data_IF_953242079348
#
_entry.id   IF_953242079348
#
_cell.length_a   1.000
_cell.length_b   1.000
_cell.length_c   1.000
_cell.angle_alpha   90.00
_cell.angle_beta   90.00
_cell.angle_gamma   90.00
#
_symmetry.space_group_name_H-M   'P 1'
#
loop_
_entity.id
_entity.type
_entity.pdbx_description
1 polymer ?
#
# COMPACT_ATOMS: atom_id res chain seq x y z
N UNK A 1 30.34 -8.55 9.32
CA UNK A 1 30.50 -7.26 7.76
C UNK A 1 29.99 -6.14 9.05
N UNK A 2 30.26 -4.92 8.34
CA UNK A 2 29.62 -3.72 8.81
C UNK A 2 28.55 -3.56 8.43
N UNK A 3 27.51 -2.60 9.49
CA UNK A 3 25.85 -2.69 9.24
C UNK A 3 25.94 -1.57 7.97
N UNK A 4 25.46 -1.94 7.19
CA UNK A 4 24.68 -1.25 5.96
C UNK A 4 24.22 0.11 6.60
N UNK A 5 25.31 0.99 5.89
CA UNK A 5 24.07 2.59 5.80
C UNK A 5 23.60 3.26 5.21
N UNK A 6 22.33 4.70 4.93
CA UNK A 6 22.39 5.04 4.39
C UNK A 6 23.21 5.93 3.21
N UNK A 7 24.26 6.39 3.64
CA UNK A 7 25.29 6.83 3.22
C UNK A 7 25.86 5.76 1.65
N UNK A 8 25.73 4.40 2.05
CA UNK A 8 25.67 3.40 0.79
C UNK A 8 25.22 3.51 -0.36
N UNK A 9 23.91 4.06 0.20
CA UNK A 9 22.79 4.04 -1.11
C UNK A 9 23.12 5.10 -1.70
N UNK A 10 22.80 6.22 -0.93
CA UNK A 10 22.44 7.33 -1.55
C UNK A 10 22.66 8.28 -3.16
N UNK A 11 23.53 7.61 -3.40
CA UNK A 11 24.12 7.50 -5.15
C UNK A 11 23.71 6.55 -6.04
N UNK A 12 23.15 5.67 -5.50
CA UNK A 12 23.16 4.60 -6.15
C UNK A 12 21.52 4.26 -6.93
N UNK A 13 21.56 3.58 -7.81
CA UNK A 13 20.10 3.43 -8.65
C UNK A 13 19.28 2.81 -7.61
N UNK A 14 17.86 2.62 -7.84
CA UNK A 14 16.62 1.82 -7.22
C UNK A 14 17.55 0.35 -7.16
N UNK A 15 17.95 -0.08 -8.77
CA UNK A 15 18.69 -1.16 -8.51
C UNK A 15 19.89 -2.06 -8.00
N UNK A 16 20.39 -1.17 -8.37
CA UNK A 16 21.97 -0.96 -7.57
C UNK A 16 21.67 -0.87 -5.67
N UNK A 17 20.55 -0.12 -5.34
CA UNK A 17 20.42 -0.09 -4.05
C UNK A 17 19.81 -1.66 -3.51
N UNK A 18 19.08 -2.00 -4.51
CA UNK A 18 18.47 -3.46 -4.22
C UNK A 18 19.51 -4.46 -4.52
N UNK A 19 20.72 -4.46 -5.21
CA UNK A 19 21.43 -5.49 -5.25
C UNK A 19 22.56 -5.57 -4.06
N UNK A 20 22.90 -3.80 -3.69
CA UNK A 20 23.33 -3.87 -2.50
C UNK A 20 22.78 -5.04 -1.19
N UNK A 21 21.62 -4.09 -1.32
CA UNK A 21 20.66 -4.65 0.10
C UNK A 21 20.63 -6.38 -0.13
N UNK A 22 20.43 -7.21 -1.25
CA UNK A 22 20.12 -8.25 -1.21
C UNK A 22 21.60 -8.95 -0.81
N UNK A 23 22.90 -8.58 -1.41
CA UNK A 23 24.52 -8.89 -0.77
C UNK A 23 24.34 -9.00 0.78
N UNK A 24 23.98 -8.22 1.28
CA UNK A 24 24.03 -7.91 2.95
C UNK A 24 22.68 -8.87 3.35
N UNK A 25 21.70 -9.43 2.86
CA UNK A 25 21.17 -10.49 3.07
C UNK A 25 21.03 -11.67 2.97
N UNK A 26 22.17 -11.90 2.15
CA UNK A 26 22.20 -13.60 2.30
C UNK A 26 23.70 -13.78 2.88
N UNK A 27 24.52 -12.86 3.99
CA UNK A 27 25.30 -12.82 4.75
C UNK A 27 24.65 -12.76 5.96
N UNK A 28 23.03 -12.92 6.51
CA UNK A 28 22.61 -12.50 7.56
C UNK A 28 21.86 -14.23 7.60
N UNK A 29 22.22 -14.46 9.06
CA UNK A 29 21.76 -15.79 9.37
C UNK A 29 20.82 -15.96 10.09
N UNK A 30 19.37 -16.78 9.24
CA UNK A 30 18.07 -17.03 9.88
C UNK A 30 17.94 -17.81 10.93
N UNK A 31 17.29 -17.10 12.04
CA UNK A 31 16.89 -18.40 13.32
C UNK A 31 15.98 -19.53 12.24
N UNK A 32 16.34 -20.19 12.96
CA UNK A 32 15.61 -21.82 12.62
C UNK A 32 14.18 -21.66 12.67
N UNK A 33 13.37 -21.08 13.36
CA UNK A 33 12.32 -20.91 13.74
C UNK A 33 11.52 -20.22 12.54
N UNK A 34 11.82 -19.41 11.71
CA UNK A 34 11.52 -18.86 10.65
C UNK A 34 11.36 -19.79 9.48
N UNK A 35 10.45 -19.81 8.86
CA UNK A 35 9.93 -20.60 7.64
C UNK A 35 10.50 -20.56 6.65
N UNK A 36 10.79 -21.99 5.80
CA UNK A 36 11.69 -21.49 4.02
C UNK A 36 11.10 -20.14 2.99
N UNK A 37 9.73 -20.37 3.54
CA UNK A 37 9.01 -19.40 2.81
C UNK A 37 9.17 -17.69 3.06
N UNK A 38 10.21 -17.92 4.09
CA UNK A 38 9.96 -16.51 4.62
C UNK A 38 11.39 -15.83 5.14
N UNK A 39 12.19 -16.76 4.18
CA UNK A 39 14.13 -16.66 4.85
C UNK A 39 14.42 -15.38 4.15
N UNK A 40 14.39 -15.14 3.16
CA UNK A 40 14.83 -14.08 1.88
C UNK A 40 13.77 -12.88 3.04
N UNK A 41 13.02 -12.62 3.10
CA UNK A 41 11.60 -11.92 3.26
C UNK A 41 12.86 -11.16 5.17
N UNK A 42 12.94 -12.17 6.06
CA UNK A 42 13.69 -11.86 7.38
C UNK A 42 15.27 -11.04 6.86
N UNK A 43 15.76 -11.89 6.22
CA UNK A 43 17.47 -11.41 5.72
C UNK A 43 16.94 -9.95 4.89
N UNK A 44 16.29 -9.81 4.11
CA UNK A 44 16.26 -8.29 3.52
C UNK A 44 15.59 -7.10 4.49
N UNK A 45 14.48 -7.83 5.62
CA UNK A 45 14.52 -6.51 6.84
C UNK A 45 15.12 -6.47 7.82
N UNK A 46 16.39 -7.41 7.89
CA UNK A 46 17.23 -7.27 8.81
C UNK A 46 18.62 -6.54 8.31
N UNK A 47 18.72 -7.04 6.91
CA UNK A 47 19.97 -6.16 6.49
C UNK A 47 19.48 -4.17 6.10
N UNK A 48 18.20 -4.14 6.09
CA UNK A 48 17.84 -2.61 5.85
C UNK A 48 17.66 -1.98 7.73
N UNK A 49 17.58 -2.77 8.04
CA UNK A 49 17.20 -2.44 9.58
C UNK A 49 17.66 -1.16 10.32
N UNK A 50 19.13 -1.48 10.28
CA UNK A 50 20.41 -0.46 10.76
C UNK A 50 20.35 1.10 9.99
N UNK A 51 19.41 1.24 8.83
CA UNK A 51 19.62 2.64 8.12
C UNK A 51 18.40 2.88 8.16
N UNK A 52 17.38 2.45 8.74
CA UNK A 52 15.80 2.96 8.48
C UNK A 52 15.64 4.07 9.41
N UNK A 53 16.50 4.71 10.25
CA UNK A 53 15.95 5.22 11.17
C UNK A 53 16.50 6.80 10.77
N UNK A 54 17.71 6.53 9.86
CA UNK A 54 18.75 7.48 9.37
C UNK A 54 18.08 8.27 8.18
N UNK A 55 17.38 7.35 7.14
CA UNK A 55 16.90 7.48 5.98
C UNK A 55 15.63 8.15 6.62
N UNK A 56 14.77 7.51 7.54
CA UNK A 56 13.49 8.35 8.23
C UNK A 56 13.53 9.97 8.51
N UNK A 57 15.08 10.01 9.22
CA UNK A 57 15.40 11.35 9.33
C UNK A 57 15.55 12.27 8.48
N UNK A 58 16.33 11.96 7.49
CA UNK A 58 16.91 12.56 6.32
C UNK A 58 15.61 13.06 5.51
N UNK A 59 14.21 11.76 5.67
CA UNK A 59 13.07 12.71 4.66
C UNK A 59 12.55 13.48 5.13
N UNK A 60 12.19 13.50 6.70
CA UNK A 60 11.70 14.65 8.05
C UNK A 60 12.29 15.69 7.68
N UNK A 61 13.81 15.67 7.69
CA UNK A 61 14.54 16.91 7.39
C UNK A 61 14.57 17.91 6.21
N UNK A 62 14.42 16.91 5.16
CA UNK A 62 14.54 17.60 3.63
C UNK A 62 13.01 18.23 3.62
N UNK A 63 11.71 17.40 4.34
CA UNK A 63 10.58 17.58 4.23
C UNK A 63 10.27 19.14 4.87
N UNK A 64 11.06 19.26 5.65
CA UNK A 64 10.80 20.19 6.98
C UNK A 64 11.53 21.49 5.92
N UNK A 65 12.69 21.22 5.38
CA UNK A 65 13.18 22.35 4.57
C UNK A 65 12.65 22.98 3.29
N UNK A 66 11.80 22.41 2.95
CA UNK A 66 11.09 22.30 1.58
C UNK A 66 9.34 22.43 1.97
N UNK A 67 8.63 23.29 2.27
CA UNK A 67 7.60 23.79 2.91
C UNK A 67 7.07 22.48 3.33
N UNK A 68 6.51 22.03 4.47
CA UNK A 68 6.52 20.45 5.15
C UNK A 68 4.96 20.06 4.57
N UNK A 69 5.01 18.90 3.61
CA UNK A 69 3.64 18.22 3.33
C UNK A 69 3.13 17.62 4.44
N UNK A 70 3.45 17.88 6.07
CA UNK A 70 2.74 17.84 7.23
C UNK A 70 1.57 19.34 7.72
N UNK A 71 1.90 20.59 7.16
CA UNK A 71 1.16 21.40 6.93
C UNK A 71 0.01 21.15 6.31
N UNK A 72 -1.47 21.35 7.37
CA UNK A 72 -2.50 21.06 6.25
C UNK A 72 -2.81 21.28 5.03
N UNK A 73 -2.55 22.65 4.27
CA UNK A 73 -2.70 23.05 3.32
C UNK A 73 -1.88 22.35 2.07
N UNK A 74 -0.52 21.99 2.25
CA UNK A 74 0.22 20.73 1.59
C UNK A 74 -0.51 19.33 1.58
N UNK A 75 -0.47 18.83 2.53
CA UNK A 75 -1.06 17.86 3.11
C UNK A 75 -2.52 17.66 2.00
N UNK A 76 -3.62 18.69 1.95
CA UNK A 76 -4.78 18.50 1.35
C UNK A 76 -4.69 18.51 0.01
N UNK A 77 -3.55 19.00 -0.71
CA UNK A 77 -3.48 19.15 -2.05
C UNK A 77 -2.44 18.12 -2.54
N UNK A 78 -1.44 17.90 -1.71
CA UNK A 78 -0.25 16.29 -2.18
C UNK A 78 -1.72 14.85 -2.18
N UNK A 79 -2.59 15.42 -1.03
CA UNK A 79 -3.84 13.72 -1.46
C UNK A 79 -4.64 14.41 -2.65
N UNK A 80 -4.92 15.58 -2.60
CA UNK A 80 -5.82 15.86 -3.66
C UNK A 80 -5.15 15.16 -5.17
N UNK A 81 -4.18 15.88 -5.22
CA UNK A 81 -3.12 15.68 -6.28
C UNK A 81 -2.83 13.86 -6.78
N UNK A 82 -3.25 13.58 -5.91
CA UNK A 82 -2.92 11.41 -5.49
C UNK A 82 -4.07 11.02 -6.19
N UNK A 83 -5.13 11.52 -5.46
CA UNK A 83 -6.63 10.74 -5.86
C UNK A 83 -7.31 11.53 -7.28
N UNK A 84 -6.91 12.48 -8.22
CA UNK A 84 -7.00 13.23 -8.60
C UNK A 84 -6.43 12.19 -10.57
N UNK A 85 -4.79 12.37 -10.32
CA UNK A 85 -4.53 11.33 -11.16
C UNK A 85 -4.59 9.85 -11.49
N UNK A 86 -4.96 9.01 -9.56
CA UNK A 86 -5.53 7.86 -9.84
C UNK A 86 -7.05 7.71 -10.79
N UNK A 87 -7.77 9.11 -10.12
CA UNK A 87 -8.88 8.49 -10.80
C UNK A 87 -8.99 8.88 -12.64
N UNK A 88 -8.49 10.17 -13.31
CA UNK A 88 -8.05 10.17 -14.06
C UNK A 88 -7.44 9.18 -14.93
N UNK A 89 -6.23 8.43 -14.18
CA UNK A 89 -5.99 6.39 -15.20
C UNK A 89 -6.81 5.35 -15.03
N UNK A 90 -7.80 5.76 -14.02
CA UNK A 90 -8.98 4.67 -13.85
C UNK A 90 -10.23 4.93 -14.51
N UNK A 91 -10.71 6.46 -15.25
CA UNK A 91 -11.56 6.36 -15.98
C UNK A 91 -10.97 6.49 -17.60
N UNK A 92 -9.91 6.24 -17.74
CA UNK A 92 -9.29 6.44 -18.98
C UNK A 92 -9.31 4.74 -19.60
N UNK A 93 -9.10 3.98 -18.33
CA UNK A 93 -9.14 2.21 -18.34
C UNK A 93 -9.99 1.72 -18.73
N UNK A 94 -11.52 2.79 -17.98
CA UNK A 94 -13.00 1.93 -18.07
C UNK A 94 -13.18 1.45 -19.40
N UNK A 95 -13.20 1.72 -20.65
CA UNK A 95 -13.54 1.44 -22.18
C UNK A 95 -13.00 -0.24 -21.53
N UNK A 96 -11.92 -0.22 -21.29
CA UNK A 96 -10.94 -1.84 -22.01
C UNK A 96 -11.07 -2.47 -20.70
N UNK A 97 -12.20 -2.34 -19.51
CA UNK A 97 -12.44 -3.10 -18.50
C UNK A 97 -13.79 -3.53 -19.16
N UNK A 98 -14.83 -3.30 -19.85
CA UNK A 98 -16.37 -3.75 -20.43
C UNK A 98 -15.88 -4.65 -21.38
N UNK A 99 -16.43 -5.36 -21.56
CA UNK A 99 -16.55 -6.15 -23.13
C UNK A 99 -17.52 -5.75 -24.07
N UNK A 100 -17.33 -5.98 -25.12
CA UNK A 100 -18.37 -5.57 -25.76
C UNK A 100 -19.86 -6.69 -25.51
N UNK A 101 -20.72 -6.66 -25.85
CA UNK A 101 -22.00 -7.33 -25.81
C UNK A 101 -22.16 -8.88 -27.20
N UNK A 102 -21.45 -8.63 -28.04
CA UNK A 102 -20.34 -9.50 -28.78
C UNK A 102 -19.73 -10.18 -28.49
N UNK A 103 -18.61 -10.13 -27.40
CA UNK A 103 -17.53 -10.66 -27.01
C UNK A 103 -17.84 -11.33 -26.49
N UNK A 104 -18.71 -10.74 -25.26
CA UNK A 104 -19.75 -11.57 -24.03
C UNK A 104 -20.23 -12.56 -24.50
N UNK A 105 -21.40 -12.18 -25.71
CA UNK A 105 -22.27 -13.90 -25.89
C UNK A 105 -20.96 -14.90 -26.74
N UNK A 106 -20.45 -14.52 -27.40
CA UNK A 106 -19.16 -15.07 -28.17
C UNK A 106 -18.62 -16.09 -27.25
N UNK A 107 -17.90 -16.00 -26.03
CA UNK A 107 -17.49 -16.65 -25.28
C UNK A 107 -17.74 -16.02 -23.68
N UNK A 108 -18.74 -16.41 -23.09
CA UNK A 108 -19.22 -15.66 -21.64
C UNK A 108 -18.01 -16.31 -20.24
N UNK A 109 -17.77 -15.45 -19.86
CA UNK A 109 -16.81 -16.30 -18.28
C UNK A 109 -17.41 -16.09 -17.29
N UNK A 110 -18.70 -15.57 -17.00
CA UNK A 110 -19.47 -15.73 -16.06
C UNK A 110 -20.95 -15.59 -16.34
N UNK A 111 -21.67 -16.05 -15.52
CA UNK A 111 -22.81 -16.25 -15.29
C UNK A 111 -23.50 -14.78 -15.86
N UNK A 112 -23.20 -13.66 -15.72
CA UNK A 112 -24.41 -12.39 -16.01
C UNK A 112 -23.75 -12.28 -17.92
N UNK A 113 -22.28 -12.94 -17.90
CA UNK A 113 -22.39 -12.61 -19.06
C UNK A 113 -23.12 -13.80 -20.07
N UNK A 114 -23.08 -14.74 -19.58
CA UNK A 114 -24.39 -16.11 -20.35
C UNK A 114 -25.88 -15.57 -20.68
N UNK A 115 -26.23 -14.91 -19.38
CA UNK A 115 -27.48 -14.41 -19.56
C UNK A 115 -27.46 -13.42 -20.11
N UNK A 116 -26.88 -12.66 -20.76
CA UNK A 116 -26.73 -11.04 -21.63
C UNK A 116 -27.09 -10.22 -20.32
N UNK A 117 -26.33 -10.24 -19.26
CA UNK A 117 -26.68 -9.06 -18.01
C UNK A 117 -25.61 -8.24 -18.30
N UNK A 118 -25.39 -7.35 -19.34
CA UNK A 118 -24.19 -6.32 -19.20
C UNK A 118 -24.05 -5.59 -17.87
N UNK A 119 -24.76 -4.79 -17.48
CA UNK A 119 -24.91 -3.64 -16.45
C UNK A 119 -24.62 -4.75 -15.22
N UNK A 120 -24.69 -5.74 -14.72
CA UNK A 120 -23.91 -6.88 -13.76
C UNK A 120 -22.75 -6.73 -14.19
N UNK A 121 -22.34 -7.14 -15.51
CA UNK A 121 -20.92 -7.45 -15.97
C UNK A 121 -19.98 -6.37 -15.82
N UNK A 122 -20.74 -5.56 -16.17
CA UNK A 122 -20.08 -4.10 -16.34
C UNK A 122 -19.38 -3.85 -15.09
N UNK A 123 -20.91 -3.61 -14.47
CA UNK A 123 -20.05 -2.88 -12.62
C UNK A 123 -19.12 -4.10 -12.13
N UNK A 124 -19.38 -5.26 -12.22
CA UNK A 124 -18.54 -5.59 -11.18
C UNK A 124 -17.09 -6.33 -11.98
N UNK A 125 -16.80 -5.72 -13.44
CA UNK A 125 -15.75 -5.54 -13.81
C UNK A 125 -14.83 -4.50 -13.43
N UNK A 126 -15.41 -3.38 -12.99
CA UNK A 126 -14.98 -2.03 -12.49
C UNK A 126 -14.61 -1.84 -11.02
N UNK A 127 -15.84 -2.42 -10.18
CA UNK A 127 -15.52 -2.46 -9.18
C UNK A 127 -14.69 -3.81 -8.34
N UNK A 128 -13.88 -4.45 -8.73
CA UNK A 128 -12.89 -5.42 -8.98
C UNK A 128 -11.62 -4.62 -9.52
N UNK A 129 -11.52 -4.30 -10.62
CA UNK A 129 -10.57 -3.34 -10.85
C UNK A 129 -10.01 -2.51 -9.78
N UNK A 130 -11.39 -1.50 -9.44
CA UNK A 130 -10.82 -0.50 -9.00
C UNK A 130 -10.49 -0.92 -7.54
N UNK A 131 -10.96 -2.07 -6.74
CA UNK A 131 -10.83 -2.77 -5.16
C UNK A 131 -8.98 -3.21 -5.80
N UNK A 132 -8.72 -3.53 -6.59
CA UNK A 132 -7.74 -4.19 -6.93
C UNK A 132 -6.47 -2.89 -6.70
N UNK A 133 -6.76 -1.85 -7.74
CA UNK A 133 -6.09 -0.82 -7.96
C UNK A 133 -5.48 0.15 -6.85
N UNK A 134 -6.55 0.28 -5.78
CA UNK A 134 -6.92 0.81 -4.85
C UNK A 134 -5.64 0.43 -3.35
N UNK A 135 -5.44 -0.84 -3.55
CA UNK A 135 -4.53 -1.20 -2.63
C UNK A 135 -2.80 -0.33 -2.98
N UNK A 136 -2.65 0.23 -4.02
CA UNK A 136 -1.24 0.91 -4.54
C UNK A 136 -1.76 2.33 -3.86
N UNK A 137 -3.03 2.65 -4.07
CA UNK A 137 -3.23 4.02 -3.96
C UNK A 137 -3.21 4.25 -2.10
N UNK A 138 -3.59 3.49 -1.36
CA UNK A 138 -2.75 3.65 -0.20
C UNK A 138 -1.50 3.81 0.42
N UNK A 139 -0.73 2.44 0.04
CA UNK A 139 0.81 3.17 0.14
C UNK A 139 1.13 3.85 -0.75
N UNK A 140 1.10 4.40 -1.86
CA UNK A 140 1.10 6.20 -1.79
C UNK A 140 0.78 7.13 -1.15
N UNK A 141 -0.45 7.38 -0.67
CA UNK A 141 -1.27 8.30 0.28
C UNK A 141 -0.35 8.35 1.43
N UNK A 142 0.46 6.77 2.39
CA UNK A 142 1.15 6.62 3.06
C UNK A 142 2.51 7.52 2.47
N UNK A 143 2.55 7.36 1.25
CA UNK A 143 4.09 7.77 1.19
C UNK A 143 4.17 9.04 0.96
N UNK A 144 3.19 10.24 1.35
CA UNK A 144 3.31 11.51 1.15
C UNK A 144 3.84 11.82 2.48
N UNK A 145 3.44 10.90 3.35
CA UNK A 145 4.34 11.23 4.76
C UNK A 145 5.57 10.65 4.97
N UNK A 146 6.54 11.92 5.57
CA UNK A 146 8.04 11.47 5.56
C UNK A 146 8.65 10.61 6.41
N UNK A 147 7.23 10.44 7.05
CA UNK A 147 7.26 9.36 8.42
C UNK A 147 7.20 7.67 7.93
N UNK A 148 6.71 7.69 6.42
CA UNK A 148 6.85 5.97 5.73
C UNK A 148 7.57 5.96 4.57
N UNK A 149 8.44 4.61 4.27
CA UNK A 149 9.15 3.91 4.10
C UNK A 149 8.41 3.00 3.21
N UNK A 150 8.57 2.60 1.94
CA UNK A 150 7.97 2.08 0.57
C UNK A 150 9.75 1.08 0.35
N UNK A 151 9.54 -0.29 1.06
CA UNK A 151 10.59 -1.55 0.99
C UNK A 151 10.87 -1.19 -1.11
N UNK A 152 9.70 -1.09 -1.52
CA UNK A 152 9.77 -1.10 -3.29
C UNK A 152 10.51 0.21 -3.85
N UNK A 153 9.47 0.95 -3.39
CA UNK A 153 9.55 2.85 -4.04
C UNK A 153 11.24 3.26 -3.75
N UNK A 154 11.74 3.21 -2.30
CA UNK A 154 13.05 3.57 -1.90
C UNK A 154 14.17 3.16 -1.74
N UNK A 155 13.87 1.71 -2.13
CA UNK A 155 14.97 0.34 -1.92
C UNK A 155 15.13 -0.66 -3.02
N UNK A 156 14.13 -0.67 -3.88
CA UNK A 156 14.02 -1.28 -4.91
C UNK A 156 13.76 -2.91 -4.48
N UNK A 157 13.01 -3.41 -3.20
CA UNK A 157 13.25 -4.56 -2.93
C UNK A 157 12.03 -5.33 -2.43
N UNK A 158 11.45 -6.35 -2.62
CA UNK A 158 10.27 -6.77 -2.06
C UNK A 158 10.45 -7.42 -0.27
N UNK A 159 9.86 -7.01 0.54
CA UNK A 159 9.63 -7.39 1.79
C UNK A 159 8.36 -8.40 1.90
N UNK A 160 8.59 -9.26 1.53
CA UNK A 160 6.75 -10.62 1.79
C UNK A 160 6.08 -10.36 2.98
N UNK A 161 4.74 -9.70 2.30
CA UNK A 161 3.90 -9.35 3.76
C UNK A 161 3.79 -7.92 3.87
N UNK A 162 4.76 -7.13 3.81
CA UNK A 162 4.86 -5.72 3.86
C UNK A 162 4.80 -4.68 2.88
N UNK A 163 4.01 -3.91 2.99
CA UNK A 163 3.52 -3.08 1.67
C UNK A 163 4.00 -1.34 2.23
N UNK A 164 4.31 -1.47 3.72
CA UNK A 164 5.06 -0.02 3.62
C UNK A 164 5.58 -0.19 5.57
N UNK A 165 6.89 0.42 5.78
CA UNK A 165 7.47 1.14 6.82
C UNK A 165 7.17 1.90 7.30
N UNK A 166 6.74 1.90 9.04
CA UNK A 166 6.33 3.46 9.18
C UNK A 166 7.04 3.29 10.58
N UNK A 167 7.25 5.23 10.59
CA UNK A 167 7.61 5.43 12.07
C UNK A 167 6.69 6.76 12.37
N UNK A 168 6.08 5.86 13.86
CA UNK A 168 5.10 6.62 14.94
C UNK A 168 5.77 8.16 14.98
N UNK A 169 4.85 9.20 14.96
CA UNK A 169 5.78 10.49 15.07
C UNK A 169 6.06 10.68 16.51
N UNK A 170 7.38 10.86 16.84
CA UNK A 170 7.73 10.70 17.68
C UNK A 170 8.54 9.52 18.16
N UNK A 171 8.60 8.38 17.62
CA UNK A 171 9.38 7.68 18.36
C UNK A 171 10.45 7.16 16.80
N UNK A 172 11.14 5.84 17.20
CA UNK A 172 12.29 5.77 16.85
C UNK A 172 12.49 4.01 16.22
N UNK A 173 11.42 3.49 16.33
CA UNK A 173 11.32 2.03 16.09
C UNK A 173 10.53 2.08 14.98
N UNK A 174 11.39 1.42 13.90
CA UNK A 174 10.80 1.06 12.73
C UNK A 174 9.30 0.19 12.60
N UNK A 175 8.58 0.26 12.16
CA UNK A 175 6.92 -0.42 12.48
C UNK A 175 6.50 -0.85 10.48
N UNK A 176 6.80 -2.07 10.56
CA UNK A 176 6.83 -3.20 9.44
C UNK A 176 5.02 -3.36 9.36
N UNK A 177 4.66 -2.94 8.33
CA UNK A 177 3.21 -2.78 8.42
C UNK A 177 2.92 -3.59 6.92
N UNK A 178 1.74 -4.00 7.24
CA UNK A 178 0.89 -4.51 6.34
C UNK A 178 -0.39 -3.83 6.11
N UNK A 179 -0.78 -3.29 4.74
CA UNK A 179 -1.77 -2.11 4.74
C UNK A 179 -2.97 -2.86 3.91
N UNK A 180 -4.11 -2.82 4.17
CA UNK A 180 -5.34 -3.58 3.38
C UNK A 180 -6.39 -2.25 3.52
N UNK A 181 -7.56 -2.24 2.67
CA UNK A 181 -8.36 -1.07 2.41
C UNK A 181 -9.43 -1.07 3.76
N UNK A 182 -9.58 -2.21 4.06
CA UNK A 182 -10.38 -2.27 5.38
C UNK A 182 -10.36 -3.12 6.36
N UNK A 183 -10.93 -3.61 7.53
CA UNK A 183 -10.39 -4.43 8.88
C UNK A 183 -10.92 -5.86 8.03
N UNK A 184 -12.38 -6.05 7.43
CA UNK A 184 -13.04 -6.66 6.85
C UNK A 184 -12.15 -7.68 5.43
N UNK A 185 -10.90 -7.10 5.10
CA UNK A 185 -10.28 -7.36 3.51
C UNK A 185 -9.80 -9.03 3.90
N UNK A 186 -9.41 -9.86 4.41
CA UNK A 186 -8.71 -11.04 4.77
C UNK A 186 -10.06 -12.06 4.77
N UNK A 187 -9.76 -12.98 3.39
CA UNK A 187 -10.42 -14.21 3.34
C UNK A 187 -10.18 -15.23 3.75
N UNK A 188 -10.69 -16.85 4.32
CA UNK A 188 -10.01 -17.59 4.54
C UNK A 188 -8.31 -17.74 5.05
N UNK A 189 -7.31 -18.41 4.21
CA UNK A 189 -6.06 -18.33 4.20
C UNK A 189 -5.59 -17.15 4.37
N UNK A 190 -5.66 -15.94 4.17
CA UNK A 190 -5.08 -14.98 4.33
C UNK A 190 -4.69 -14.42 5.60
N UNK A 191 -5.43 -14.92 6.50
CA UNK A 191 -5.13 -14.71 8.16
C UNK A 191 -4.02 -15.21 8.55
N UNK A 192 -4.00 -16.55 8.38
CA UNK A 192 -2.82 -17.10 9.23
C UNK A 192 -1.52 -16.85 8.20
N UNK A 193 -1.90 -16.70 6.62
CA UNK A 193 -0.49 -15.88 6.24
C UNK A 193 0.39 -14.49 6.22
N UNK A 194 -0.83 -13.60 6.77
CA UNK A 194 -0.69 -12.58 7.29
C UNK A 194 0.12 -12.56 8.95
N UNK A 195 -0.12 -13.16 9.80
CA UNK A 195 0.35 -13.35 10.80
C UNK A 195 1.80 -13.75 10.86
N UNK A 196 1.88 -15.20 10.33
CA UNK A 196 3.35 -15.84 9.50
C UNK A 196 4.54 -14.40 9.30
N UNK A 197 3.78 -13.65 8.12
CA UNK A 197 4.68 -12.43 7.33
C UNK A 197 4.66 -11.69 8.47
N UNK A 198 3.87 -11.21 9.28
CA UNK A 198 4.04 -10.11 10.02
C UNK A 198 4.75 -10.42 11.30
N UNK A 199 5.30 -11.47 12.06
CA UNK A 199 5.56 -12.28 13.22
C UNK A 199 6.94 -12.24 13.06
N UNK A 200 7.63 -12.60 11.91
CA UNK A 200 9.44 -12.41 11.77
C UNK A 200 9.62 -10.56 12.14
N UNK A 201 9.03 -9.91 12.16
CA UNK A 201 9.15 -8.77 12.96
C UNK A 201 9.24 -8.03 14.07
N UNK A 202 9.84 -7.89 14.84
CA UNK A 202 9.94 -6.97 16.50
C UNK A 202 8.85 -6.28 16.45
N UNK A 203 8.73 -5.04 15.44
CA UNK A 203 7.72 -4.41 15.53
C UNK A 203 6.88 -4.33 14.17
N UNK A 204 6.14 -4.55 14.17
CA UNK A 204 4.59 -5.04 12.75
C UNK A 204 3.29 -4.38 13.26
N UNK A 205 2.74 -4.49 12.82
CA UNK A 205 1.04 -3.24 12.54
C UNK A 205 0.33 -4.10 11.06
N UNK A 206 -0.59 -4.65 11.72
CA UNK A 206 -2.00 -4.79 10.49
C UNK A 206 -2.62 -3.94 10.53
N UNK A 207 -2.70 -3.00 9.79
CA UNK A 207 -3.39 -1.56 9.48
C UNK A 207 -4.50 -1.65 8.35
N UNK A 208 -5.47 -0.90 8.61
CA UNK A 208 -6.75 -0.42 7.36
C UNK A 208 -6.81 0.84 6.83
N UNK A 209 -6.53 1.44 5.73
CA UNK A 209 -6.95 2.60 5.49
C UNK A 209 -8.26 3.28 6.34
N UNK A 210 -8.95 2.23 5.90
CA UNK A 210 -10.66 3.28 6.60
C UNK A 210 -10.95 2.06 7.29
N UNK A 211 -12.04 3.03 8.69
CA UNK A 211 -12.05 1.80 9.59
C UNK A 211 -13.96 1.20 9.28
N UNK A 212 -14.10 0.21 8.20
CA UNK A 212 -15.27 -0.13 8.05
C UNK A 212 -15.65 -1.62 7.80
N UNK A 213 -16.46 -1.39 8.83
CA UNK A 213 -16.70 -3.39 8.81
C UNK A 213 -15.81 -3.41 9.86
N UNK A 214 -15.75 -4.68 10.09
CA UNK A 214 -15.02 -5.76 11.31
C UNK A 214 -13.67 -6.30 11.36
N UNK A 215 -13.02 -6.13 12.47
CA UNK A 215 -11.50 -7.00 11.74
C UNK A 215 -11.57 -8.39 12.01
N UNK A 216 -11.36 -8.72 10.53
CA UNK A 216 -10.86 -10.69 10.03
C UNK A 216 -9.57 -11.33 11.28
N UNK A 217 -9.00 -9.68 10.66
CA UNK A 217 -7.45 -10.52 11.64
C UNK A 217 -7.66 -10.11 12.68
N UNK A 218 -7.10 -11.39 13.62
CA UNK A 218 -6.59 -10.96 15.36
C UNK A 218 -5.17 -11.99 15.09
N UNK A 219 -4.45 -11.34 16.11
CA UNK A 219 -3.32 -11.58 16.47
C UNK A 219 -3.07 -11.30 18.14
N UNK A 220 -2.44 -11.89 19.52
CA UNK A 220 -2.37 -11.43 20.68
C UNK A 220 -0.84 -10.49 20.33
N UNK A 221 0.11 -10.78 19.77
CA UNK A 221 1.02 -9.97 19.73
C UNK A 221 1.07 -8.98 18.35
N UNK A 222 0.58 -8.66 17.55
CA UNK A 222 0.39 -7.77 16.56
C UNK A 222 -0.78 -6.65 16.31
N UNK A 223 -0.51 -5.78 17.04
CA UNK A 223 -1.67 -4.69 17.62
C UNK A 223 -2.01 -4.60 15.40
N UNK A 224 -3.26 -3.76 15.72
CA UNK A 224 -4.31 -3.40 14.73
C UNK A 224 -4.68 -1.59 14.74
N UNK A 225 -4.62 -0.95 13.43
CA UNK A 225 -4.88 0.14 13.75
C UNK A 225 -5.63 0.18 12.11
N UNK A 226 -6.90 1.37 12.59
CA UNK A 226 -7.18 1.83 11.28
C UNK A 226 -8.04 3.54 10.87
N UNK A 227 -8.27 4.02 10.14
CA UNK A 227 -8.32 5.27 9.51
C UNK A 227 -7.59 6.11 10.65
N UNK A 228 -8.40 7.17 10.70
CA UNK A 228 -7.55 8.31 12.35
C UNK A 228 -6.36 7.10 12.98
N UNK A 229 -7.06 6.33 13.49
CA UNK A 229 -5.70 5.58 14.69
C UNK A 229 -4.54 5.33 13.51
N UNK A 230 -4.54 5.00 12.47
CA UNK A 230 -3.71 4.58 11.25
C UNK A 230 -2.73 5.76 11.01
N UNK A 231 -3.74 7.02 10.53
CA UNK A 231 -3.30 8.14 9.50
C UNK A 231 -1.99 8.81 10.27
N UNK A 232 -2.62 9.06 11.90
CA UNK A 232 -1.85 9.65 12.71
C UNK A 232 -0.86 9.58 13.22
N UNK A 233 -0.69 8.14 13.22
CA UNK A 233 0.94 7.54 13.28
C UNK A 233 1.57 8.13 12.44
N UNK A 234 1.68 8.26 10.73
CA UNK A 234 2.28 9.24 10.28
C UNK A 234 2.27 10.58 10.12
N UNK A 235 1.60 11.10 11.24
CA UNK A 235 1.30 12.34 10.72
C UNK A 235 0.12 13.00 9.78
N UNK A 236 -0.53 12.10 8.82
CA UNK A 236 -1.46 12.40 8.12
C UNK A 236 -3.10 12.35 8.75
N UNK A 237 -3.76 13.39 8.24
CA UNK A 237 -4.99 13.74 9.09
C UNK A 237 -6.29 13.30 8.05
N UNK A 238 -6.92 12.12 8.43
CA UNK A 238 -7.41 11.27 7.69
C UNK A 238 -8.93 12.07 7.58
N UNK A 239 -9.30 12.77 7.81
CA UNK A 239 -10.56 14.04 7.48
C UNK A 239 -10.00 14.19 5.90
N UNK A 240 -8.94 14.82 5.41
CA UNK A 240 -8.23 14.70 4.27
C UNK A 240 -8.18 13.27 3.64
N UNK A 241 -7.90 12.40 4.06
CA UNK A 241 -7.87 10.62 2.78
C UNK A 241 -9.67 10.85 2.62
N UNK A 242 -10.07 10.90 3.88
CA UNK A 242 -11.56 10.47 3.58
C UNK A 242 -12.26 11.18 2.70
N UNK A 243 -12.22 12.71 2.97
CA UNK A 243 -12.96 13.60 1.89
C UNK A 243 -12.70 13.74 0.35
N UNK A 244 -11.03 13.51 0.13
CA UNK A 244 -10.57 13.54 -1.60
C UNK A 244 -10.85 12.14 -1.73
N UNK A 245 -10.85 10.94 -0.87
CA UNK A 245 -11.37 9.69 -2.10
C UNK A 245 -12.86 9.82 -1.55
N UNK A 246 -13.86 10.11 -1.16
CA UNK A 246 -15.34 10.35 -1.37
C UNK A 246 -15.35 10.74 -3.07
N UNK A 247 -15.27 12.06 -2.87
CA UNK A 247 -15.06 12.84 -3.91
C UNK A 247 -14.14 11.60 -5.42
N UNK A 248 -13.06 11.48 -5.32
CA UNK A 248 -12.71 10.74 -6.13
C UNK A 248 -13.29 9.44 -6.66
N UNK A 249 -14.58 8.70 -5.84
CA UNK A 249 -14.57 7.09 -6.04
C UNK A 249 -15.97 7.79 -7.06
N UNK A 250 -16.93 8.99 -6.54
CA UNK A 250 -17.83 9.62 -6.94
C UNK A 250 -17.37 9.98 -8.69
N UNK A 251 -16.50 10.74 -8.92
CA UNK A 251 -15.92 11.16 -9.83
C UNK A 251 -15.83 10.02 -10.99
N UNK A 252 -15.53 9.24 -11.06
CA UNK A 252 -15.20 7.69 -11.49
C UNK A 252 -16.52 7.18 -11.45
N UNK A 253 -17.44 7.37 -10.69
CA UNK A 253 -18.85 6.70 -10.66
C UNK A 253 -19.60 7.30 -11.77
N UNK A 254 -19.12 8.64 -12.03
CA UNK A 254 -19.92 9.72 -12.41
C UNK A 254 -19.46 9.46 -14.30
N UNK A 255 -18.16 9.65 -14.35
CA UNK A 255 -17.19 9.45 -15.45
C UNK A 255 -18.06 7.36 -16.29
N UNK A 256 -18.10 6.74 -15.43
CA UNK A 256 -18.95 5.53 -15.99
C UNK A 256 -20.38 5.64 -16.23
N UNK A 257 -21.04 6.18 -15.50
CA UNK A 257 -22.55 6.58 -15.81
C UNK A 257 -22.35 7.59 -17.10
N UNK A 258 -21.92 8.50 -17.40
CA UNK A 258 -21.24 8.81 -18.98
C UNK A 258 -20.92 7.92 -20.05
N UNK A 259 -19.92 7.09 -19.72
CA UNK A 259 -19.91 6.24 -20.42
C UNK A 259 -21.04 5.19 -21.21
N UNK A 260 -21.56 4.60 -20.32
CA UNK A 260 -22.77 3.77 -20.43
C UNK A 260 -23.77 4.63 -21.03
N UNK A 261 -23.97 5.97 -21.07
CA UNK A 261 -25.03 6.24 -22.00
C UNK A 261 -24.74 7.09 -23.14
N UNK A 262 -23.15 6.80 -23.45
CA UNK A 262 -22.85 7.18 -24.25
C UNK A 262 -22.65 5.55 -25.51
N UNK A 263 -23.09 4.39 -25.10
CA UNK A 263 -23.13 3.64 -25.72
C UNK A 263 -24.52 2.72 -26.03
#
# INVERSE_FOLDING_TARGET
MNDLKIDDLRSLSLGDRAALIDSYAKSITVPPQIKPSLQTTYQRATAIKPLLLDYCREQITADRQSNSVLDRQNQSEAIAQKCHAFAQQFIDSIPSLVRSPRQAAENPKNLYELCGATLFTASNAISRSLSTKMGQLWEDLAKISPYTISPEKDFGIKITGIDIIIFEVGQTNPIFTQLKTTPGTLTGSQKPRSQEELAIHEFSLFAAAFCLGTWNFSSPTIPRACGQKFWSKIGIEYELVEDSIKTMILDIEAAYLAFQNGQ
#
